data_IF_663593867684
#
_entry.id   IF_663593867684
#
_cell.length_a   1.000
_cell.length_b   1.000
_cell.length_c   1.000
_cell.angle_alpha   90.00
_cell.angle_beta   90.00
_cell.angle_gamma   90.00
#
_symmetry.space_group_name_H-M   'P 1'
#
loop_
_entity.id
_entity.type
_entity.pdbx_description
1 polymer ?
#
# COMPACT_ATOMS: atom_id res chain seq x y z
N UNK A 1 1.90 26.79 26.10
CA UNK A 1 1.14 26.18 25.44
C UNK A 1 -0.53 26.02 26.04
N UNK A 2 -1.37 26.71 25.84
CA UNK A 2 -2.90 26.82 26.72
C UNK A 2 -3.60 25.76 26.30
N UNK A 3 -4.60 25.91 27.30
CA UNK A 3 -5.30 24.52 26.88
C UNK A 3 -6.18 24.46 26.36
N UNK A 4 -6.79 25.56 25.57
CA UNK A 4 -7.47 26.02 24.44
C UNK A 4 -6.46 25.01 23.17
N UNK A 5 -5.29 24.98 23.04
CA UNK A 5 -4.22 24.05 21.84
C UNK A 5 -5.07 22.27 21.61
N UNK A 6 -4.79 21.62 23.32
CA UNK A 6 -5.07 20.41 23.19
C UNK A 6 -6.62 19.88 22.82
N UNK A 7 -7.18 21.16 23.05
CA UNK A 7 -9.00 21.08 22.68
C UNK A 7 -9.15 20.70 21.15
N UNK A 8 -8.09 21.78 20.81
CA UNK A 8 -8.20 21.54 19.20
C UNK A 8 -7.92 20.45 18.19
N UNK A 9 -6.30 20.16 19.30
CA UNK A 9 -5.59 19.34 18.66
C UNK A 9 -6.84 17.35 18.41
N UNK A 10 -7.31 17.57 19.84
CA UNK A 10 -7.98 16.24 20.32
C UNK A 10 -9.39 16.76 19.52
N UNK A 11 -10.11 17.47 18.29
CA UNK A 11 -11.10 17.66 18.09
C UNK A 11 -10.48 17.27 16.55
N UNK A 12 -9.40 17.35 16.14
CA UNK A 12 -8.90 17.20 14.96
C UNK A 12 -8.29 16.08 14.48
N UNK A 13 -8.36 15.27 16.12
CA UNK A 13 -7.52 13.92 15.90
C UNK A 13 -9.05 13.01 16.13
N UNK A 14 -9.81 13.54 16.51
CA UNK A 14 -11.37 12.92 16.54
C UNK A 14 -11.73 12.42 15.02
N UNK A 15 -11.94 14.04 14.55
CA UNK A 15 -12.50 14.28 13.28
C UNK A 15 -11.68 13.04 12.37
N UNK A 16 -10.77 13.16 12.40
CA UNK A 16 -9.84 11.93 11.26
C UNK A 16 -10.09 10.86 11.74
N UNK A 17 -10.03 10.58 13.02
CA UNK A 17 -10.12 8.78 13.28
C UNK A 17 -11.78 8.26 12.91
N UNK A 18 -12.88 9.26 12.47
CA UNK A 18 -13.91 9.12 12.31
C UNK A 18 -14.02 8.98 10.72
N UNK A 19 -13.50 10.07 9.98
CA UNK A 19 -13.60 10.23 8.42
C UNK A 19 -12.62 8.82 8.05
N UNK A 20 -11.71 8.54 9.03
CA UNK A 20 -10.84 6.81 8.23
C UNK A 20 -11.64 5.79 8.47
N UNK A 21 -12.85 5.57 9.42
CA UNK A 21 -13.19 4.69 9.74
C UNK A 21 -14.52 4.67 8.13
N UNK A 22 -15.00 5.67 7.91
CA UNK A 22 -16.07 6.06 7.09
C UNK A 22 -15.14 5.90 5.60
N UNK A 23 -14.11 6.28 5.50
CA UNK A 23 -13.19 5.71 4.71
C UNK A 23 -13.04 3.98 4.43
N UNK A 24 -13.09 3.16 5.49
CA UNK A 24 -12.71 2.13 5.44
C UNK A 24 -14.31 1.33 5.32
N UNK A 25 -14.90 1.76 6.25
CA UNK A 25 -16.23 1.32 5.61
C UNK A 25 -16.91 1.52 4.46
N UNK A 26 -16.63 2.91 3.52
CA UNK A 26 -17.01 3.10 2.35
C UNK A 26 -16.37 2.36 1.40
N UNK A 27 -14.84 2.06 1.86
CA UNK A 27 -14.22 0.87 1.31
C UNK A 27 -14.42 -0.44 1.01
N UNK A 28 -15.17 -0.95 2.03
CA UNK A 28 -15.46 -2.28 1.83
C UNK A 28 -16.86 -3.06 1.38
N UNK A 29 -17.80 -1.28 1.23
CA UNK A 29 -19.22 -1.63 0.73
C UNK A 29 -18.82 -1.26 -1.12
N UNK A 30 -17.47 -0.96 -1.48
CA UNK A 30 -17.35 -0.98 -2.71
C UNK A 30 -16.24 -2.43 -3.26
N UNK A 31 -15.75 -3.04 -2.36
CA UNK A 31 -15.65 -4.43 -2.85
C UNK A 31 -16.30 -5.29 -2.87
N UNK A 32 -17.56 -5.08 -1.60
CA UNK A 32 -18.44 -5.96 -1.54
C UNK A 32 -19.90 -5.72 -3.10
N UNK A 33 -20.09 -4.00 -3.26
CA UNK A 33 -20.34 -3.77 -4.74
C UNK A 33 -20.10 -4.43 -6.42
N UNK A 34 -18.45 -4.46 -5.85
CA UNK A 34 -17.66 -5.44 -7.01
C UNK A 34 -18.18 -7.00 -6.80
N UNK A 35 -17.73 -6.99 -6.05
CA UNK A 35 -18.61 -9.09 -5.51
C UNK A 35 -20.01 -9.33 -6.26
N UNK A 36 -21.02 -7.89 -5.82
CA UNK A 36 -22.15 -8.01 -6.64
C UNK A 36 -22.34 -8.13 -8.10
N UNK A 37 -21.72 -7.48 -8.92
CA UNK A 37 -21.79 -6.65 -9.71
C UNK A 37 -21.26 -7.73 -10.93
N UNK A 38 -19.61 -8.51 -10.54
CA UNK A 38 -18.80 -8.73 -11.42
C UNK A 38 -18.42 -10.47 -11.19
N UNK A 39 -18.73 -10.68 -9.24
CA UNK A 39 -18.87 -12.18 -8.69
C UNK A 39 -17.04 -12.18 -8.78
N UNK A 40 -16.93 -13.49 -9.14
CA UNK A 40 -15.37 -14.08 -9.28
C UNK A 40 -15.41 -14.81 -10.84
N UNK A 41 -14.79 -13.86 -11.34
CA UNK A 41 -14.78 -13.79 -12.83
C UNK A 41 -13.18 -13.50 -13.47
N UNK A 42 -13.18 -13.91 -14.65
CA UNK A 42 -12.17 -13.02 -15.33
C UNK A 42 -12.33 -11.32 -15.11
N UNK A 43 -13.27 -10.99 -15.70
CA UNK A 43 -13.64 -9.85 -15.46
C UNK A 43 -13.33 -8.88 -13.97
N UNK A 44 -13.34 -9.90 -12.78
CA UNK A 44 -12.70 -9.05 -11.56
C UNK A 44 -11.51 -9.10 -11.48
N UNK A 45 -10.56 -10.46 -12.18
CA UNK A 45 -9.21 -10.49 -11.98
C UNK A 45 -8.68 -9.56 -13.27
N UNK A 46 -9.27 -9.22 -14.11
CA UNK A 46 -8.77 -8.49 -15.00
C UNK A 46 -8.90 -7.08 -14.64
N UNK A 47 -10.24 -6.88 -13.58
CA UNK A 47 -10.22 -5.59 -13.03
C UNK A 47 -8.91 -5.13 -12.09
N UNK A 48 -9.17 -6.03 -11.37
CA UNK A 48 -7.96 -6.02 -10.13
C UNK A 48 -6.51 -6.21 -10.84
N UNK A 49 -5.98 -6.74 -11.94
CA UNK A 49 -4.73 -6.93 -12.13
C UNK A 49 -4.70 -5.36 -12.77
N UNK A 50 -5.79 -4.67 -13.68
CA UNK A 50 -5.33 -3.52 -14.53
C UNK A 50 -5.52 -2.08 -13.36
N UNK A 51 -6.52 -2.58 -12.25
CA UNK A 51 -6.16 -0.81 -11.12
C UNK A 51 -5.39 -0.94 -10.12
N UNK A 52 -4.84 -2.40 -10.03
CA UNK A 52 -3.64 -1.96 -9.49
C UNK A 52 -2.38 -1.26 -9.86
N UNK A 53 -2.30 -1.66 -10.84
CA UNK A 53 -0.90 -1.17 -11.56
C UNK A 53 -0.43 0.69 -11.21
N UNK A 54 -1.53 1.19 -11.76
CA UNK A 54 -1.41 2.82 -11.61
C UNK A 54 -1.01 3.36 -10.16
N UNK A 55 -1.73 2.39 -9.34
CA UNK A 55 -1.22 2.78 -7.73
C UNK A 55 0.40 2.36 -7.26
N UNK A 56 0.83 1.25 -7.84
CA UNK A 56 2.28 0.61 -7.81
C UNK A 56 3.03 1.56 -8.81
N UNK A 57 2.74 2.35 -9.90
CA UNK A 57 3.84 2.52 -10.76
C UNK A 57 3.51 4.20 -10.15
N UNK A 58 2.53 4.89 -9.16
CA UNK A 58 2.76 5.95 -8.50
C UNK A 58 3.39 5.32 -7.06
N UNK A 59 3.19 4.80 -7.13
CA UNK A 59 4.23 4.37 -5.65
C UNK A 59 5.62 4.45 -6.14
N UNK A 60 6.35 3.26 -7.07
CA UNK A 60 7.31 3.74 -7.35
C UNK A 60 7.81 4.91 -7.68
N UNK A 61 7.33 5.54 -8.46
CA UNK A 61 7.89 7.05 -8.22
C UNK A 61 8.15 8.25 -7.13
N UNK A 62 6.61 7.99 -6.42
CA UNK A 62 6.74 9.06 -5.71
C UNK A 62 6.29 8.97 -4.05
N UNK A 63 6.21 7.18 -4.52
CA UNK A 63 5.88 6.47 -2.47
C UNK A 63 6.90 7.06 -1.55
N UNK A 64 7.97 7.03 -2.04
CA UNK A 64 9.38 7.33 -0.72
C UNK A 64 9.33 8.93 -0.64
N UNK A 65 9.28 9.52 -1.53
CA UNK A 65 9.63 10.84 -1.81
C UNK A 65 8.48 11.60 -1.45
N UNK A 66 7.15 11.55 -1.38
CA UNK A 66 6.22 12.31 -1.00
C UNK A 66 6.29 12.52 0.97
N UNK A 67 6.47 11.13 1.20
CA UNK A 67 5.85 10.81 3.00
C UNK A 67 7.79 10.94 3.81
N UNK A 68 8.20 11.06 3.01
CA UNK A 68 9.86 11.39 3.56
C UNK A 68 10.46 12.84 3.51
N UNK A 69 10.53 13.62 2.65
CA UNK A 69 11.10 14.46 1.62
C UNK A 69 9.95 15.43 1.68
N UNK A 70 8.96 15.56 0.93
CA UNK A 70 8.17 16.59 0.51
C UNK A 70 7.78 17.42 1.69
N UNK A 71 7.44 17.10 2.86
CA UNK A 71 6.92 17.39 3.81
C UNK A 71 7.76 18.27 4.56
N UNK A 72 9.31 17.58 4.88
CA UNK A 72 9.96 18.51 5.62
C UNK A 72 10.61 19.68 4.49
N UNK A 73 10.53 19.47 3.58
CA UNK A 73 11.52 20.38 2.50
C UNK A 73 10.50 21.64 2.59
N UNK A 74 9.15 21.41 2.28
CA UNK A 74 8.34 22.09 1.95
C UNK A 74 8.04 23.38 2.91
N UNK A 75 7.65 22.64 4.28
CA UNK A 75 7.61 23.74 5.51
C UNK A 75 9.01 24.08 6.15
N UNK A 76 10.44 23.54 5.72
CA UNK A 76 11.45 23.95 5.74
C UNK A 76 11.52 25.89 4.22
N UNK A 77 10.97 25.85 3.10
CA UNK A 77 10.72 26.95 2.39
C UNK A 77 10.13 27.58 2.94
N UNK A 78 8.74 27.64 3.39
CA UNK A 78 7.57 28.25 4.10
C UNK A 78 8.13 29.07 4.70
N UNK A 79 9.38 28.43 5.71
CA UNK A 79 9.66 29.08 7.09
C UNK A 79 11.03 30.13 6.93
N UNK A 80 11.36 29.94 6.19
CA UNK A 80 12.72 30.74 5.83
C UNK A 80 12.60 31.40 5.07
N UNK A 81 11.40 31.21 2.78
CA UNK A 81 11.94 32.29 1.87
C UNK A 81 10.26 32.67 2.14
N UNK A 82 9.51 31.63 2.95
CA UNK A 82 7.65 32.80 2.82
C UNK A 82 7.07 32.20 2.33
N UNK A 83 5.89 32.65 2.04
CA UNK A 83 4.20 31.95 1.17
C UNK A 83 4.81 31.52 -0.29
N UNK A 84 5.35 32.92 -0.81
CA UNK A 84 5.45 32.80 -2.27
C UNK A 84 6.54 31.81 -2.80
N UNK A 85 7.88 31.64 -1.97
CA UNK A 85 8.94 30.63 -2.66
C UNK A 85 8.00 29.40 -2.35
N UNK A 86 7.65 29.20 -1.49
CA UNK A 86 6.59 27.85 -0.68
C UNK A 86 5.50 27.52 -2.41
N UNK A 87 5.13 28.27 -3.02
CA UNK A 87 4.10 28.31 -3.88
C UNK A 87 4.46 27.64 -5.08
N UNK A 88 5.82 28.40 -5.63
CA UNK A 88 6.86 28.26 -6.26
C UNK A 88 7.12 26.88 -6.26
N UNK A 89 7.71 26.46 -5.13
CA UNK A 89 8.45 25.35 -5.02
C UNK A 89 7.39 24.26 -5.12
N UNK A 90 6.02 23.91 -4.85
CA UNK A 90 5.04 23.55 -5.00
C UNK A 90 4.71 23.23 -6.59
N UNK A 91 4.80 24.83 -7.00
CA UNK A 91 4.20 24.61 -8.30
C UNK A 91 4.82 24.04 -9.48
N UNK A 92 6.70 24.27 -9.15
CA UNK A 92 7.37 23.39 -9.94
C UNK A 92 7.71 21.77 -9.50
N UNK A 93 7.26 21.48 -8.76
CA UNK A 93 7.34 19.83 -8.27
C UNK A 93 5.88 19.54 -8.98
N UNK A 94 4.31 19.88 -9.11
CA UNK A 94 3.73 19.90 -9.37
C UNK A 94 3.69 19.67 -11.32
N UNK A 95 4.58 20.73 -11.89
CA UNK A 95 5.46 20.72 -13.27
C UNK A 95 5.92 19.62 -14.00
N UNK A 96 7.17 19.42 -12.63
CA UNK A 96 7.71 17.80 -13.14
C UNK A 96 6.67 16.64 -12.76
N UNK A 97 5.98 16.89 -11.93
CA UNK A 97 4.71 15.30 -11.83
C UNK A 97 3.94 15.30 -12.83
N UNK A 98 3.27 16.26 -14.11
CA UNK A 98 2.91 16.46 -14.52
C UNK A 98 3.33 15.82 -16.30
N UNK A 99 5.12 16.26 -16.16
CA UNK A 99 5.86 15.79 -17.10
C UNK A 99 6.29 14.22 -17.07
N UNK A 100 6.52 13.76 -16.01
CA UNK A 100 6.84 12.47 -15.64
C UNK A 100 5.74 11.01 -15.52
N UNK A 101 4.84 12.11 -14.64
CA UNK A 101 3.27 11.05 -14.41
C UNK A 101 3.05 10.97 -15.73
N UNK A 102 2.53 12.22 -16.08
CA UNK A 102 1.80 12.68 -17.30
C UNK A 102 2.27 11.84 -18.98
N UNK A 103 3.43 11.61 -18.98
CA UNK A 103 4.78 10.66 -19.65
C UNK A 103 4.26 9.35 -19.65
N UNK A 104 4.44 8.77 -18.14
CA UNK A 104 4.33 7.27 -17.61
C UNK A 104 2.86 6.81 -17.97
N UNK A 105 1.88 7.88 -17.69
CA UNK A 105 0.48 7.69 -18.24
C UNK A 105 0.23 7.18 -19.57
N UNK A 106 0.82 8.22 -20.54
CA UNK A 106 0.62 8.46 -21.71
C UNK A 106 0.86 6.74 -22.48
N UNK A 107 2.36 6.83 -22.20
CA UNK A 107 3.14 4.94 -22.29
C UNK A 107 2.07 4.30 -21.47
N UNK A 108 1.71 4.51 -20.54
CA UNK A 108 0.57 3.60 -20.16
C UNK A 108 -0.16 2.97 -20.82
N UNK A 109 -1.07 4.13 -21.23
CA UNK A 109 -2.31 3.86 -22.30
C UNK A 109 -2.06 3.78 -23.77
N UNK A 110 -0.63 4.12 -24.55
CA UNK A 110 -0.34 3.36 -25.48
C UNK A 110 0.11 2.30 -25.49
N UNK A 111 1.00 1.56 -24.52
CA UNK A 111 1.49 0.61 -24.62
C UNK A 111 0.63 -0.34 -23.39
N UNK A 112 -0.61 -0.16 -23.13
CA UNK A 112 -0.94 -0.62 -21.79
C UNK A 112 -0.63 -2.66 -21.78
N UNK A 113 -0.45 -3.18 -23.11
CA UNK A 113 -0.76 -5.31 -22.93
C UNK A 113 0.75 -5.09 -22.53
N UNK A 114 1.84 -4.26 -22.86
CA UNK A 114 3.11 -4.21 -22.19
C UNK A 114 3.49 -4.29 -20.37
N UNK A 115 2.27 -3.28 -20.20
CA UNK A 115 2.54 -3.18 -18.67
C UNK A 115 1.55 -4.16 -18.13
N UNK A 116 0.57 -4.77 -18.86
CA UNK A 116 0.07 -5.92 -18.05
C UNK A 116 -0.03 -6.78 -17.79
N UNK A 117 1.17 -7.34 -19.24
CA UNK A 117 1.89 -8.09 -19.43
C UNK A 117 3.38 -8.59 -17.63
N UNK A 118 3.65 -7.46 -17.55
CA UNK A 118 4.08 -7.69 -15.81
C UNK A 118 3.87 -7.90 -14.83
N UNK A 119 2.53 -8.03 -14.97
CA UNK A 119 1.45 -8.65 -14.26
C UNK A 119 1.07 -10.15 -14.25
N UNK A 120 0.94 -10.67 -15.43
CA UNK A 120 0.82 -12.16 -16.20
C UNK A 120 1.97 -12.86 -17.18
N UNK A 121 3.70 -12.21 -16.65
CA UNK A 121 3.76 -13.04 -17.85
C UNK A 121 4.05 -14.40 -17.37
N UNK A 122 3.85 -15.18 -16.37
CA UNK A 122 3.95 -16.60 -16.20
C UNK A 122 2.45 -17.48 -16.66
N UNK A 123 1.33 -16.22 -16.97
CA UNK A 123 0.12 -17.03 -17.75
C UNK A 123 0.75 -16.93 -19.15
N UNK A 124 0.42 -18.38 -19.75
CA UNK A 124 0.85 -18.56 -21.11
C UNK A 124 -0.36 -18.54 -22.09
N UNK A 125 -1.41 -17.49 -21.77
CA UNK A 125 -2.50 -17.46 -22.23
C UNK A 125 -2.94 -15.89 -22.52
N UNK A 126 -2.61 -15.09 -23.58
CA UNK A 126 -2.34 -13.76 -23.69
C UNK A 126 -3.81 -13.33 -24.03
N UNK A 127 -4.76 -14.05 -24.18
CA UNK A 127 -6.18 -13.40 -24.92
C UNK A 127 -6.53 -12.95 -23.16
N UNK A 128 -6.95 -13.80 -22.12
CA UNK A 128 -7.25 -13.57 -21.05
C UNK A 128 -6.98 -12.30 -20.33
N UNK A 129 -5.63 -11.60 -20.55
CA UNK A 129 -5.58 -10.25 -20.60
C UNK A 129 -5.94 -9.20 -21.04
N UNK A 130 -6.46 -9.14 -22.24
CA UNK A 130 -6.90 -7.93 -23.27
C UNK A 130 -7.89 -7.36 -22.72
N UNK A 131 -8.87 -7.51 -21.85
CA UNK A 131 -9.83 -6.91 -21.08
C UNK A 131 -9.24 -6.24 -19.98
N UNK A 132 -8.21 -6.57 -19.59
CA UNK A 132 -6.92 -6.01 -18.26
C UNK A 132 -6.27 -4.93 -19.26
N UNK A 133 -5.97 -5.10 -20.21
CA UNK A 133 -5.23 -3.94 -20.81
C UNK A 133 -6.18 -2.74 -21.36
N UNK A 134 -7.34 -3.37 -21.96
CA UNK A 134 -8.61 -2.13 -22.49
C UNK A 134 -8.78 -1.45 -20.96
N UNK A 135 -8.92 -2.01 -20.04
CA UNK A 135 -9.17 -1.46 -18.51
C UNK A 135 -8.26 -0.48 -18.58
N UNK A 136 -7.32 -1.08 -18.13
CA UNK A 136 -5.93 0.27 -18.27
C UNK A 136 -5.47 0.92 -18.93
N UNK A 137 -6.00 1.08 -20.10
CA UNK A 137 -6.09 2.59 -20.90
C UNK A 137 -6.56 3.38 -20.30
N UNK A 138 -7.55 3.32 -19.11
CA UNK A 138 -8.42 3.95 -19.08
C UNK A 138 -7.84 4.44 -17.62
N UNK A 139 -7.26 3.62 -17.05
CA UNK A 139 -7.15 3.67 -15.60
C UNK A 139 -5.35 4.56 -15.53
N UNK A 140 -4.59 4.16 -16.89
CA UNK A 140 -3.15 4.90 -16.57
C UNK A 140 -2.83 6.32 -16.29
N UNK A 141 -4.05 7.15 -16.70
CA UNK A 141 -4.37 8.37 -16.27
C UNK A 141 -4.92 8.38 -14.84
N UNK A 142 -4.97 7.65 -14.05
CA UNK A 142 -4.82 8.05 -12.74
C UNK A 142 -3.59 7.94 -11.72
N UNK A 143 -2.18 7.30 -12.61
CA UNK A 143 -1.18 7.42 -12.28
C UNK A 143 -0.77 9.22 -11.94
N UNK A 144 -1.12 10.12 -12.83
CA UNK A 144 -1.05 11.54 -12.66
C UNK A 144 -1.89 11.79 -11.63
N UNK A 145 -3.26 11.64 -11.38
CA UNK A 145 -3.93 12.02 -10.37
C UNK A 145 -3.63 11.53 -8.72
N UNK A 146 -3.40 10.34 -8.84
CA UNK A 146 -2.41 9.68 -7.35
C UNK A 146 -1.69 10.86 -6.82
N UNK A 147 -0.43 11.27 -8.08
CA UNK A 147 0.93 12.21 -7.66
C UNK A 147 0.16 13.46 -7.59
N UNK A 148 -0.78 14.17 -8.03
CA UNK A 148 -1.21 15.51 -7.82
C UNK A 148 -1.93 15.33 -6.73
N UNK A 149 -3.00 14.58 -6.57
CA UNK A 149 -3.81 14.91 -4.99
C UNK A 149 -3.14 13.89 -3.63
N UNK A 150 -2.05 13.84 -4.04
CA UNK A 150 -1.19 13.14 -2.62
C UNK A 150 0.08 14.69 -2.27
N UNK A 151 0.56 15.29 -3.64
CA UNK A 151 1.39 16.82 -3.48
C UNK A 151 -0.24 17.40 -2.64
N UNK A 152 -1.41 18.03 -3.40
CA UNK A 152 -2.52 18.38 -2.66
C UNK A 152 -3.18 18.20 -0.83
N UNK A 153 -2.51 16.99 -0.97
CA UNK A 153 -3.08 16.10 0.74
C UNK A 153 -2.03 16.30 1.55
N UNK A 154 -0.38 16.40 1.29
CA UNK A 154 0.63 16.46 1.85
C UNK A 154 0.68 18.33 2.04
N UNK A 155 0.27 19.58 1.18
CA UNK A 155 0.17 20.62 1.58
C UNK A 155 -1.09 21.03 2.16
N UNK A 156 -1.84 20.28 2.28
CA UNK A 156 -3.40 20.54 3.13
C UNK A 156 -2.80 19.98 4.54
N UNK A 157 -2.33 18.95 4.44
CA UNK A 157 -2.05 18.14 5.69
C UNK A 157 -0.72 19.56 6.47
N UNK A 158 0.32 19.61 5.83
CA UNK A 158 1.42 21.21 6.47
C UNK A 158 0.60 22.12 6.92
N UNK A 159 -0.98 22.35 5.94
CA UNK A 159 -1.78 23.58 6.95
C UNK A 159 -2.56 23.10 7.88
N UNK A 160 -2.96 21.60 8.56
CA UNK A 160 -3.26 20.96 9.63
C UNK A 160 -4.56 20.91 9.12
N UNK A 161 -5.33 20.88 8.05
CA UNK A 161 -6.65 20.73 7.29
C UNK A 161 -6.46 19.32 6.74
N UNK A 162 -6.58 18.52 7.89
CA UNK A 162 -7.00 17.09 6.85
C UNK A 162 -7.82 16.40 7.17
N UNK A 163 -9.08 17.19 7.14
CA UNK A 163 -10.25 17.02 6.57
C UNK A 163 -10.31 16.66 5.27
N UNK A 164 -10.01 17.55 4.03
CA UNK A 164 -9.86 17.29 3.09
C UNK A 164 -9.26 15.87 1.70
N UNK A 165 -8.19 15.47 3.11
CA UNK A 165 -7.14 14.65 2.66
C UNK A 165 -7.43 13.20 3.14
N UNK A 166 -8.47 13.30 4.10
CA UNK A 166 -9.40 12.17 4.98
C UNK A 166 -10.79 11.73 4.22
N UNK A 167 -11.11 12.70 3.63
CA UNK A 167 -12.37 12.50 2.92
C UNK A 167 -12.42 12.38 2.18
N UNK A 168 -11.50 12.69 0.87
CA UNK A 168 -11.48 12.82 -0.83
C UNK A 168 -11.75 11.34 -1.10
N UNK A 169 -10.77 9.83 -0.03
CA UNK A 169 -11.54 8.21 -0.49
C UNK A 169 -12.96 8.28 -0.49
N UNK A 170 -13.49 8.52 0.53
CA UNK A 170 -14.54 8.32 0.56
C UNK A 170 -15.44 9.05 -1.03
N UNK A 171 -15.17 9.86 -1.13
CA UNK A 171 -15.85 10.47 -2.50
C UNK A 171 -15.43 9.68 -3.93
N UNK A 172 -14.38 9.01 -3.84
CA UNK A 172 -13.60 8.16 -4.92
C UNK A 172 -14.76 6.83 -4.65
N UNK A 173 -14.96 6.17 -3.56
CA UNK A 173 -15.22 5.09 -3.11
C UNK A 173 -16.96 5.14 -3.14
N UNK A 174 -17.58 6.05 -2.93
CA UNK A 174 -19.05 6.45 -3.72
C UNK A 174 -19.23 6.30 -5.26
N UNK A 175 -18.08 7.16 -5.90
CA UNK A 175 -18.42 7.02 -7.20
C UNK A 175 -18.18 5.65 -8.02
N UNK A 176 -16.90 5.11 -7.18
CA UNK A 176 -16.78 3.44 -7.79
C UNK A 176 -17.57 2.55 -7.59
N UNK A 177 -18.24 2.79 -6.47
CA UNK A 177 -20.02 2.17 -5.87
C UNK A 177 -21.10 2.46 -6.78
N UNK A 178 -21.68 3.37 -7.30
CA UNK A 178 -21.96 3.70 -8.26
C UNK A 178 -21.56 2.93 -9.92
N UNK A 179 -20.71 3.40 -10.21
CA UNK A 179 -20.48 2.48 -11.20
C UNK A 179 -20.38 1.28 -11.28
N UNK A 180 -20.00 0.00 -10.16
CA UNK A 180 -20.56 -0.97 -10.05
C UNK A 180 -21.66 -1.06 -9.71
N UNK A 181 -22.58 -0.84 -9.44
CA UNK A 181 -24.00 -0.82 -9.79
C UNK A 181 -24.70 -0.43 -10.96
N UNK A 182 -24.57 0.33 -11.65
CA UNK A 182 -25.00 0.72 -12.74
C UNK A 182 -24.72 -0.36 -13.75
N UNK A 183 -23.48 -1.51 -13.51
CA UNK A 183 -22.60 -2.20 -14.25
C UNK A 183 -23.80 -3.64 -15.19
N UNK A 184 -24.40 -4.07 -14.30
CA UNK A 184 -25.93 -5.03 -14.55
C UNK A 184 -26.74 -4.57 -15.63
N UNK A 185 -27.38 -2.88 -15.80
CA UNK A 185 -28.29 -2.36 -16.33
C UNK A 185 -27.78 -1.67 -17.25
N UNK A 186 -26.63 -1.40 -16.78
CA UNK A 186 -25.77 -0.79 -18.69
C UNK A 186 -25.76 -2.11 -19.69
N UNK A 187 -25.22 -3.19 -18.91
CA UNK A 187 -24.72 -4.04 -19.68
C UNK A 187 -25.82 -5.07 -20.22
N UNK A 188 -27.24 -5.15 -19.62
CA UNK A 188 -28.39 -5.44 -19.96
C UNK A 188 -28.98 -4.83 -21.40
N UNK A 189 -28.64 -3.58 -21.45
CA UNK A 189 -29.26 -2.66 -22.01
C UNK A 189 -28.22 -1.99 -23.66
N UNK A 190 -27.39 -2.12 -23.25
CA UNK A 190 -26.00 -1.43 -24.38
C UNK A 190 -24.90 -2.28 -24.55
N UNK A 191 -25.12 -3.93 -23.82
CA UNK A 191 -23.67 -5.03 -24.41
C UNK A 191 -22.96 -5.02 -23.34
N UNK A 192 -22.37 -6.03 -22.61
CA UNK A 192 -21.25 -6.23 -21.76
C UNK A 192 -20.13 -5.41 -21.84
N UNK A 193 -19.78 -4.99 -23.30
CA UNK A 193 -18.38 -3.92 -23.16
C UNK A 193 -19.11 -2.46 -22.41
N UNK A 194 -20.24 -1.92 -22.72
CA UNK A 194 -20.62 -0.73 -22.03
C UNK A 194 -20.42 -0.51 -21.04
N UNK A 195 -20.95 -2.07 -20.31
CA UNK A 195 -20.98 -2.08 -18.82
C UNK A 195 -19.17 -1.77 -18.30
N UNK A 196 -18.29 -2.42 -19.15
CA UNK A 196 -16.81 -2.51 -18.61
C UNK A 196 -16.55 -1.08 -18.49
N UNK A 197 -16.66 -0.32 -19.84
CA UNK A 197 -16.69 0.84 -20.39
C UNK A 197 -16.77 1.76 -18.81
N UNK A 198 -18.05 1.61 -18.03
CA UNK A 198 -18.64 2.33 -17.17
C UNK A 198 -17.89 1.94 -16.21
N UNK A 199 -17.08 0.85 -15.44
CA UNK A 199 -16.37 0.27 -14.62
C UNK A 199 -15.43 0.72 -14.82
N UNK A 200 -14.78 1.15 -16.28
CA UNK A 200 -13.59 1.90 -16.15
C UNK A 200 -13.25 3.18 -15.94
N UNK A 201 -14.17 3.45 -16.95
CA UNK A 201 -14.23 4.92 -16.27
C UNK A 201 -14.73 5.73 -15.27
N UNK A 202 -15.70 5.36 -14.62
CA UNK A 202 -16.06 5.31 -13.08
C UNK A 202 -15.44 5.41 -12.10
N UNK A 203 -14.49 4.41 -12.35
CA UNK A 203 -13.13 4.32 -11.04
C UNK A 203 -12.35 5.18 -12.05
N UNK A 204 -11.87 5.35 -12.97
CA UNK A 204 -10.97 6.84 -12.98
C UNK A 204 -11.82 8.25 -12.75
N UNK A 205 -12.83 8.38 -12.71
CA UNK A 205 -13.74 10.08 -12.46
C UNK A 205 -13.74 9.62 -10.62
N UNK A 206 -13.59 8.51 -10.05
CA UNK A 206 -13.20 8.32 -8.96
C UNK A 206 -12.21 9.30 -8.10
N UNK A 207 -10.79 8.51 -8.86
CA UNK A 207 -9.82 9.12 -8.61
C UNK A 207 -9.46 10.78 -8.97
N UNK A 208 -10.29 11.11 -10.20
CA UNK A 208 -10.15 12.17 -10.55
C UNK A 208 -10.83 13.17 -9.17
N UNK A 209 -11.91 12.58 -9.18
CA UNK A 209 -12.64 13.64 -8.30
C UNK A 209 -12.01 13.43 -7.01
N UNK A 210 -11.45 12.57 -5.99
CA UNK A 210 -10.39 12.45 -5.20
C UNK A 210 -9.24 13.73 -5.29
N UNK A 211 -8.77 13.67 -6.01
CA UNK A 211 -8.05 14.42 -6.62
C UNK A 211 -8.40 16.15 -6.19
N UNK A 212 -9.70 16.14 -7.21
CA UNK A 212 -9.86 17.75 -7.15
C UNK A 212 -10.47 18.22 -6.18
N UNK A 213 -11.51 17.25 -5.42
CA UNK A 213 -12.37 17.67 -4.23
C UNK A 213 -11.38 18.90 -3.43
N UNK A 214 -9.78 18.42 -3.21
CA UNK A 214 -8.65 18.86 -3.11
C UNK A 214 -8.67 20.58 -3.11
N UNK A 215 -8.88 20.81 -4.42
CA UNK A 215 -8.13 22.17 -4.48
C UNK A 215 -8.69 23.09 -3.78
N UNK A 216 -10.28 23.14 -4.08
CA UNK A 216 -10.78 24.00 -3.43
C UNK A 216 -10.03 24.54 -1.75
N UNK A 217 -9.83 23.89 -1.19
CA UNK A 217 -9.27 23.77 0.22
C UNK A 217 -7.52 24.28 -0.22
N UNK A 218 -6.92 24.26 -1.20
CA UNK A 218 -5.73 24.86 -1.23
C UNK A 218 -6.05 26.25 -1.51
N UNK A 219 -6.95 26.46 -2.16
CA UNK A 219 -7.18 28.14 -2.61
C UNK A 219 -7.69 28.95 -1.25
N UNK A 220 -8.58 28.36 -0.35
CA UNK A 220 -8.46 29.07 1.19
C UNK A 220 -7.74 28.74 1.68
N UNK A 221 -6.41 28.27 1.90
CA UNK A 221 -5.13 28.23 2.34
C UNK A 221 -4.45 29.08 1.65
N UNK A 222 -4.45 30.03 0.62
CA UNK A 222 -3.90 30.49 -0.38
C UNK A 222 -2.56 29.91 -1.07
N UNK A 223 -2.69 28.66 -1.26
CA UNK A 223 -1.56 27.83 -2.16
C UNK A 223 -2.29 27.97 -3.71
N UNK A 224 -1.93 28.94 -4.28
CA UNK A 224 -1.93 29.37 -5.84
C UNK A 224 -0.59 28.91 -6.56
N UNK A 225 -0.65 27.35 -6.62
CA UNK A 225 0.98 27.40 -7.23
C UNK A 225 0.59 27.46 -9.05
N UNK A 226 1.99 28.55 -8.99
CA UNK A 226 1.97 28.32 -10.89
C UNK A 226 2.62 27.54 -10.94
N UNK A 227 2.02 26.41 -12.05
CA UNK A 227 2.91 25.69 -12.52
C UNK A 227 4.48 25.57 -13.47
N UNK A 228 5.17 25.15 -13.21
CA UNK A 228 6.44 25.72 -14.26
C UNK A 228 7.36 24.28 -14.16
N UNK A 229 8.20 24.33 -14.68
CA UNK A 229 9.57 22.96 -14.94
C UNK A 229 10.72 23.86 -14.48
N UNK A 230 11.35 23.67 -13.01
CA UNK A 230 13.00 24.15 -12.91
C UNK A 230 13.90 23.14 -12.01
N UNK A 231 14.28 22.37 -12.93
CA UNK A 231 15.26 20.90 -12.40
C UNK A 231 16.52 21.80 -11.73
N UNK A 232 16.93 22.80 -11.35
CA UNK A 232 17.96 23.46 -10.97
C UNK A 232 17.50 23.33 -9.93
N UNK A 233 16.15 23.93 -9.27
CA UNK A 233 15.62 24.46 -8.22
C UNK A 233 16.14 23.89 -6.74
N UNK A 234 17.14 24.27 -5.41
CA UNK A 234 17.36 23.58 -4.88
C UNK A 234 16.60 22.71 -3.49
N UNK A 235 15.34 23.21 -3.38
CA UNK A 235 14.47 22.66 -2.75
C UNK A 235 13.87 20.92 -3.59
N UNK A 236 13.79 21.06 -5.08
CA UNK A 236 13.25 20.30 -5.65
C UNK A 236 14.74 19.19 -5.19
N UNK A 237 15.82 19.22 -5.59
CA UNK A 237 16.91 18.69 -5.37
C UNK A 237 17.13 17.92 -4.26
N UNK A 238 16.97 18.71 -3.15
CA UNK A 238 16.60 18.68 -1.83
C UNK A 238 15.77 17.23 -1.89
N UNK A 239 14.43 17.40 -2.17
CA UNK A 239 13.22 16.13 -2.00
C UNK A 239 13.76 14.79 -3.08
N UNK A 240 13.84 14.91 -4.01
CA UNK A 240 15.09 13.86 -4.81
C UNK A 240 15.85 13.20 -4.21
N UNK A 241 16.60 14.15 -3.97
CA UNK A 241 17.76 13.18 -3.15
C UNK A 241 17.86 12.48 -1.87
N UNK A 242 16.32 12.96 -0.92
CA UNK A 242 15.82 12.43 0.30
C UNK A 242 15.02 11.14 -0.22
N UNK A 243 14.44 11.18 -1.41
CA UNK A 243 13.66 10.10 -2.04
C UNK A 243 14.24 8.87 -2.57
N UNK A 244 15.33 9.27 -2.94
CA UNK A 244 15.91 8.13 -3.98
C UNK A 244 16.45 6.90 -2.70
N UNK A 245 16.82 6.80 -1.57
CA UNK A 245 16.98 5.52 -0.90
C UNK A 245 16.14 4.76 -0.70
N UNK A 246 14.82 5.36 -0.55
CA UNK A 246 13.68 4.82 -0.67
C UNK A 246 12.55 3.73 -1.90
N UNK A 247 13.26 4.55 -3.21
CA UNK A 247 13.09 3.29 -4.00
C UNK A 247 13.17 2.11 -4.23
N UNK A 248 14.81 1.85 -3.56
CA UNK A 248 14.78 0.23 -3.63
C UNK A 248 13.41 -0.21 -3.01
N UNK A 249 13.39 -0.15 -1.94
CA UNK A 249 12.36 -1.14 -1.05
C UNK A 249 10.93 -0.59 -1.85
N UNK A 250 10.64 0.29 -3.02
CA UNK A 250 9.21 0.45 -4.05
C UNK A 250 9.32 -0.44 -4.83
N UNK A 251 10.68 -0.08 -5.55
CA UNK A 251 10.61 -1.39 -6.73
C UNK A 251 10.79 -3.35 -6.07
N UNK A 252 11.26 -3.16 -4.40
CA UNK A 252 11.49 -4.84 -4.60
C UNK A 252 9.58 -4.66 -4.60
N UNK A 253 8.86 -4.14 -4.11
CA UNK A 253 7.61 -4.20 -3.81
C UNK A 253 7.10 -4.42 -5.33
N UNK A 254 7.10 -3.83 -6.10
CA UNK A 254 6.69 -3.75 -6.98
C UNK A 254 7.04 -5.02 -7.75
N UNK A 255 8.11 -5.67 -8.08
CA UNK A 255 8.72 -7.02 -8.65
C UNK A 255 7.87 -7.98 -7.63
N UNK A 256 7.95 -7.94 -6.66
CA UNK A 256 6.99 -8.76 -5.79
C UNK A 256 5.70 -8.73 -5.80
N UNK A 257 4.63 -8.00 -6.08
CA UNK A 257 3.54 -8.01 -6.62
C UNK A 257 3.33 -8.46 -7.89
N UNK A 258 3.83 -7.99 -9.06
CA UNK A 258 4.01 -8.67 -10.06
C UNK A 258 4.44 -10.00 -10.43
N UNK A 259 5.08 -10.56 -9.49
CA UNK A 259 5.38 -11.97 -9.30
C UNK A 259 4.14 -13.00 -9.00
N UNK A 260 3.61 -12.44 -7.81
CA UNK A 260 2.37 -12.69 -7.02
C UNK A 260 1.37 -12.93 -7.61
N UNK A 261 0.60 -11.49 -8.49
CA UNK A 261 0.14 -11.25 -9.65
C UNK A 261 0.18 -12.41 -10.74
N UNK A 262 1.55 -12.50 -11.54
CA UNK A 262 1.71 -13.97 -12.76
C UNK A 262 1.55 -15.08 -11.82
N UNK A 263 2.13 -15.57 -10.41
CA UNK A 263 1.71 -16.63 -10.42
C UNK A 263 0.47 -16.90 -9.94
N UNK A 264 -0.43 -16.18 -9.38
CA UNK A 264 -1.90 -15.97 -9.21
C UNK A 264 -2.93 -17.05 -10.00
N UNK A 265 -2.25 -15.72 -11.72
CA UNK A 265 -2.92 -16.19 -12.84
C UNK A 265 -2.35 -17.53 -13.69
N UNK A 266 -1.57 -18.40 -12.92
CA UNK A 266 -1.04 -19.75 -12.98
C UNK A 266 -1.54 -20.50 -12.21
N UNK A 267 -2.01 -20.65 -11.34
CA UNK A 267 -2.54 -21.36 -10.05
C UNK A 267 -4.50 -21.16 -10.44
N UNK A 268 -4.80 -20.01 -10.87
CA UNK A 268 -5.88 -20.33 -11.02
C UNK A 268 -6.35 -19.25 -11.92
N UNK A 269 -6.44 -19.33 -13.05
CA UNK A 269 -5.94 -18.65 -14.44
C UNK A 269 -7.21 -17.23 -14.39
N UNK A 270 -8.04 -17.90 -13.79
CA UNK A 270 -9.72 -16.92 -14.00
C UNK A 270 -10.40 -15.39 -13.17
N UNK A 271 -9.92 -16.41 -11.97
CA UNK A 271 -10.03 -15.81 -10.50
C UNK A 271 -9.02 -15.22 -9.63
N UNK A 272 -7.57 -16.23 -9.51
CA UNK A 272 -6.58 -15.89 -8.76
C UNK A 272 -6.11 -14.69 -8.11
N UNK A 273 -6.12 -13.32 -8.78
CA UNK A 273 -6.01 -12.06 -8.76
C UNK A 273 -7.29 -11.69 -7.74
N UNK A 274 -8.02 -11.71 -8.06
CA UNK A 274 -9.70 -11.75 -7.40
C UNK A 274 -9.74 -11.98 -6.04
N UNK A 275 -9.33 -13.71 -6.17
CA UNK A 275 -9.07 -14.41 -4.25
C UNK A 275 -8.41 -13.38 -3.19
N UNK A 276 -7.06 -13.16 -4.31
CA UNK A 276 -6.23 -12.29 -3.80
C UNK A 276 -7.02 -10.96 -2.73
N UNK A 277 -7.38 -10.21 -4.00
CA UNK A 277 -7.87 -8.93 -3.21
C UNK A 277 -9.09 -8.85 -2.39
N UNK A 278 -10.19 -10.03 -2.50
CA UNK A 278 -10.98 -10.06 -1.81
C UNK A 278 -10.52 -10.74 0.04
N UNK A 279 -9.56 -11.33 -0.31
CA UNK A 279 -9.16 -11.89 0.96
C UNK A 279 -8.35 -11.14 2.26
N UNK A 280 -7.46 -10.27 1.03
CA UNK A 280 -6.91 -9.22 1.30
C UNK A 280 -7.45 -8.02 2.30
N UNK A 281 -8.85 -7.51 2.18
CA UNK A 281 -9.74 -6.73 2.71
C UNK A 281 -9.93 -6.98 4.19
N UNK A 282 -10.33 -8.33 4.22
CA UNK A 282 -10.29 -8.93 5.94
C UNK A 282 -9.28 -8.94 6.51
N UNK A 283 -7.90 -9.46 5.78
CA UNK A 283 -6.47 -9.53 6.51
C UNK A 283 -5.59 -7.62 7.04
N UNK A 284 -6.90 -6.61 6.02
CA UNK A 284 -6.14 -5.33 6.11
C UNK A 284 -6.80 -4.60 7.71
N UNK A 285 -7.95 -4.65 7.79
CA UNK A 285 -8.23 -4.42 9.27
C UNK A 285 -7.36 -4.65 10.29
N UNK A 286 -7.62 -5.87 10.71
CA UNK A 286 -6.60 -5.69 11.73
C UNK A 286 -5.05 -5.17 11.79
N UNK A 287 -4.74 -5.20 10.36
CA UNK A 287 -3.36 -4.75 10.22
C UNK A 287 -3.34 -3.10 10.76
N UNK A 288 -4.50 -2.40 9.90
CA UNK A 288 -4.71 -1.16 10.12
C UNK A 288 -4.75 -0.90 11.41
N UNK A 289 -5.53 -1.19 12.43
CA UNK A 289 -6.74 -1.31 13.33
C UNK A 289 -5.34 -1.53 14.23
N UNK A 290 -4.76 -2.35 14.51
CA UNK A 290 -3.37 -3.31 15.70
C UNK A 290 -2.10 -2.71 15.10
N UNK A 291 -1.43 -3.11 14.01
CA UNK A 291 -0.05 -3.38 13.49
C UNK A 291 0.33 -1.66 13.14
N UNK A 292 -0.74 -0.82 12.77
CA UNK A 292 -0.24 0.63 12.38
C UNK A 292 -0.23 1.45 13.51
N UNK A 293 -1.09 1.39 13.84
CA UNK A 293 -1.51 1.97 15.14
C UNK A 293 -0.55 1.80 16.20
N UNK A 294 -0.25 0.48 16.82
CA UNK A 294 0.62 0.11 17.81
C UNK A 294 2.02 0.58 17.46
N UNK A 295 2.47 0.20 15.70
CA UNK A 295 4.12 0.64 15.37
C UNK A 295 4.02 2.33 15.60
N UNK A 296 2.81 3.26 15.37
CA UNK A 296 3.19 4.77 14.80
C UNK A 296 3.14 5.29 16.77
N UNK A 297 2.39 4.73 17.68
CA UNK A 297 2.53 5.20 19.13
C UNK A 297 4.43 4.62 19.16
N UNK A 298 4.55 3.42 19.16
CA UNK A 298 6.34 2.97 19.66
C UNK A 298 6.98 3.98 18.77
N UNK A 299 6.81 4.13 17.42
CA UNK A 299 7.85 5.05 16.50
C UNK A 299 7.74 6.42 17.36
N UNK A 300 7.44 7.02 18.51
CA UNK A 300 7.39 8.54 18.56
C UNK A 300 8.42 7.94 20.04
N UNK A 301 8.13 6.97 20.73
CA UNK A 301 9.05 6.59 21.84
C UNK A 301 10.29 6.40 21.79
N UNK A 302 10.69 5.39 20.70
CA UNK A 302 11.55 5.09 20.22
C UNK A 302 12.55 6.07 19.69
N UNK A 303 11.99 6.93 18.49
CA UNK A 303 12.90 8.00 18.10
C UNK A 303 13.33 8.97 19.05
N UNK A 304 12.60 9.15 20.41
CA UNK A 304 13.14 9.42 21.72
C UNK A 304 14.06 9.38 22.17
N UNK A 305 14.45 7.93 22.64
CA UNK A 305 15.38 7.23 23.31
C UNK A 305 16.62 7.09 22.54
N UNK A 306 16.23 6.91 20.79
CA UNK A 306 17.49 6.72 20.17
C UNK A 306 17.79 8.17 20.10
N UNK A 307 17.52 9.57 20.05
CA UNK A 307 18.00 10.71 20.13
C UNK A 307 18.87 10.97 21.57
N UNK A 308 18.15 10.52 22.40
CA UNK A 308 19.04 10.22 23.88
C UNK A 308 20.21 9.20 23.58
N UNK A 309 20.38 8.89 22.79
CA UNK A 309 21.48 7.40 22.65
C UNK A 309 21.29 6.25 23.88
N UNK A 310 19.77 6.38 24.20
CA UNK A 310 19.81 4.96 25.28
C UNK A 310 19.01 3.85 24.58
N UNK A 311 20.00 3.24 23.96
CA UNK A 311 20.33 2.09 22.85
C UNK A 311 19.35 0.54 23.96
N UNK A 312 19.65 0.64 25.05
CA UNK A 312 18.52 0.00 26.25
C UNK A 312 17.09 -0.07 26.26
N UNK A 313 17.36 1.81 26.37
CA UNK A 313 15.85 1.27 26.12
C UNK A 313 14.61 1.51 25.02
N UNK A 314 15.31 1.40 23.93
CA UNK A 314 15.03 1.28 22.53
C UNK A 314 14.77 -0.52 22.59
N UNK A 315 15.77 -0.87 22.96
CA UNK A 315 15.95 -2.43 22.44
C UNK A 315 15.07 -2.73 23.80
N UNK A 316 14.48 -2.24 24.66
CA UNK A 316 13.48 -2.97 25.49
C UNK A 316 11.77 -2.78 24.79
N UNK A 317 11.72 -1.06 24.39
CA UNK A 317 11.08 -0.81 23.48
C UNK A 317 10.59 -1.62 22.28
N UNK A 318 11.54 -2.21 21.34
CA UNK A 318 11.58 -2.77 20.26
C UNK A 318 10.73 -4.16 20.89
N UNK A 319 11.36 -4.67 22.08
CA UNK A 319 10.75 -5.86 22.62
C UNK A 319 9.56 -6.22 23.15
N UNK A 320 9.17 -4.82 23.81
CA UNK A 320 7.72 -4.87 24.44
C UNK A 320 6.92 -4.88 23.29
N UNK A 321 6.98 -4.25 22.32
CA UNK A 321 6.46 -3.91 21.52
C UNK A 321 5.99 -4.66 20.25
N UNK A 322 6.62 -6.28 20.34
CA UNK A 322 6.62 -7.53 19.52
C UNK A 322 5.76 -8.49 20.42
N UNK A 323 6.12 -8.40 21.94
CA UNK A 323 5.19 -8.77 22.57
C UNK A 323 3.94 -8.81 22.64
N UNK A 324 3.41 -6.83 22.64
CA UNK A 324 2.33 -6.78 22.27
C UNK A 324 1.51 -6.73 20.91
N UNK A 325 2.52 -6.39 20.12
CA UNK A 325 2.46 -7.02 18.23
C UNK A 325 1.44 -8.21 18.35
N UNK A 326 2.11 -8.89 18.53
CA UNK A 326 1.80 -10.75 18.41
C UNK A 326 0.63 -11.03 19.51
N UNK A 327 0.38 -10.47 20.53
CA UNK A 327 -0.45 -10.99 21.75
C UNK A 327 -1.84 -10.52 21.11
N UNK A 328 -1.86 -9.07 20.38
CA UNK A 328 -2.97 -8.84 19.98
C UNK A 328 -3.11 -9.30 18.69
N UNK A 329 -2.45 -9.96 17.43
CA UNK A 329 -2.79 -10.46 16.19
C UNK A 329 -2.66 -11.41 16.38
N UNK A 330 -2.05 -12.40 16.83
CA UNK A 330 -2.63 -13.70 16.93
C UNK A 330 -4.08 -14.46 17.39
N UNK A 331 -4.79 -13.58 18.35
CA UNK A 331 -6.42 -14.05 18.23
C UNK A 331 -7.03 -13.34 17.33
N UNK A 332 -6.51 -12.21 16.98
CA UNK A 332 -7.22 -11.85 15.37
C UNK A 332 -6.99 -12.52 14.43
N UNK A 333 -5.42 -13.52 14.20
CA UNK A 333 -5.34 -14.74 13.28
C UNK A 333 -5.78 -15.91 13.33
N UNK A 334 -5.99 -16.39 14.79
CA UNK A 334 -7.01 -17.08 14.78
C UNK A 334 -8.68 -16.53 14.46
N UNK A 335 -9.00 -15.84 14.81
CA UNK A 335 -10.21 -15.30 14.55
C UNK A 335 -10.66 -15.31 13.07
N UNK A 336 -9.53 -15.03 12.32
CA UNK A 336 -9.68 -14.62 10.93
C UNK A 336 -10.01 -16.02 10.44
N UNK A 337 -9.06 -17.32 10.84
CA UNK A 337 -9.20 -18.63 10.15
C UNK A 337 -10.20 -19.63 10.74
N UNK A 338 -10.79 -18.54 12.10
CA UNK A 338 -12.48 -20.02 12.36
C UNK A 338 -13.37 -19.17 11.65
N UNK A 339 -13.34 -17.89 11.51
CA UNK A 339 -14.52 -17.38 10.99
C UNK A 339 -14.63 -16.68 9.71
N UNK A 340 -13.10 -17.74 8.62
CA UNK A 340 -13.17 -17.31 7.80
C UNK A 340 -14.12 -17.42 6.40
N UNK A 341 -14.95 -18.53 6.68
CA UNK A 341 -16.50 -18.68 5.76
C UNK A 341 -17.56 -18.00 6.10
N UNK A 342 -17.52 -17.72 7.90
CA UNK A 342 -18.92 -16.94 7.37
C UNK A 342 -18.44 -15.56 7.13
N UNK A 343 -17.54 -15.19 7.15
CA UNK A 343 -16.73 -13.59 7.04
C UNK A 343 -17.12 -13.25 5.22
N UNK A 344 -16.79 -14.46 4.59
CA UNK A 344 -16.74 -14.48 2.99
C UNK A 344 -18.03 -14.07 2.84
N UNK A 345 -19.04 -14.71 3.66
CA UNK A 345 -20.41 -15.56 2.91
C UNK A 345 -20.76 -13.78 2.68
N UNK A 346 -20.59 -12.95 3.64
CA UNK A 346 -21.18 -11.24 3.30
C UNK A 346 -20.67 -11.41 1.57
N UNK A 347 -19.52 -11.31 1.05
CA UNK A 347 -19.48 -11.40 -0.21
C UNK A 347 -21.10 -12.55 -1.42
N UNK A 348 -21.58 -13.04 -0.90
CA UNK A 348 -22.53 -13.65 -1.55
C UNK A 348 -23.73 -13.02 -1.78
N UNK A 349 -23.37 -12.40 -2.80
CA UNK A 349 -24.75 -11.24 -3.38
C UNK A 349 -24.81 -11.08 -5.02
N UNK A 350 -25.41 -11.55 -5.33
CA UNK A 350 -25.49 -11.32 -6.97
C UNK A 350 -24.69 -12.31 -7.63
N UNK A 351 -23.80 -11.97 -8.38
CA UNK A 351 -22.48 -12.96 -9.39
C UNK A 351 -21.71 -13.29 -8.51
N UNK A 352 -21.81 -13.15 -7.02
CA UNK A 352 -20.40 -14.20 -6.11
C UNK A 352 -21.29 -15.02 -5.69
N UNK A 353 -20.77 -16.67 -6.44
CA UNK A 353 -21.24 -17.64 -5.80
C UNK A 353 -20.54 -18.29 -4.21
N UNK A 354 -21.08 -19.57 -3.57
CA UNK A 354 -20.53 -20.12 -2.98
C UNK A 354 -19.53 -20.56 -3.10
N UNK A 355 -19.26 -20.87 -4.60
CA UNK A 355 -17.82 -21.60 -5.03
C UNK A 355 -16.72 -20.74 -4.72
N UNK A 356 -16.88 -19.27 -5.00
CA UNK A 356 -16.17 -18.54 -4.94
C UNK A 356 -15.93 -17.80 -3.24
N UNK A 357 -17.40 -18.27 -2.75
CA UNK A 357 -16.68 -17.99 -0.90
C UNK A 357 -16.09 -19.03 -0.24
N UNK A 358 -15.74 -20.40 -1.18
CA UNK A 358 -14.73 -21.48 -0.44
C UNK A 358 -13.27 -21.27 -1.03
N UNK A 359 -12.93 -20.59 -2.37
CA UNK A 359 -12.01 -20.28 -2.67
C UNK A 359 -11.21 -19.13 -1.84
N UNK A 360 -12.16 -18.54 -1.44
CA UNK A 360 -10.97 -16.78 -0.87
C UNK A 360 -11.20 -17.26 0.42
N UNK A 361 -12.29 -17.95 1.03
CA UNK A 361 -12.13 -18.39 2.85
C UNK A 361 -10.83 -19.30 3.17
N UNK A 362 -10.87 -20.06 1.95
CA UNK A 362 -9.62 -21.41 2.20
C UNK A 362 -8.29 -20.26 1.81
N UNK A 363 -8.07 -19.36 1.04
CA UNK A 363 -6.93 -18.61 0.99
C UNK A 363 -6.58 -17.25 2.29
N UNK A 364 -7.92 -17.01 2.38
CA UNK A 364 -7.79 -16.30 4.14
C UNK A 364 -7.34 -16.56 5.13
N UNK A 365 -7.33 -18.33 5.12
CA UNK A 365 -7.04 -18.90 6.23
C UNK A 365 -5.72 -19.23 6.62
N UNK A 366 -4.81 -19.40 5.40
CA UNK A 366 -3.74 -19.39 4.58
C UNK A 366 -2.74 -17.89 5.08
N UNK A 367 -3.75 -16.82 4.32
CA UNK A 367 -3.18 -15.24 4.25
C UNK A 367 -3.44 -14.79 5.80
N UNK A 368 -3.96 -15.37 6.60
CA UNK A 368 -4.38 -15.11 8.43
C UNK A 368 -3.18 -15.16 9.54
N UNK A 369 -2.77 -16.96 8.68
CA UNK A 369 -1.63 -17.42 9.91
C UNK A 369 0.02 -16.26 8.95
N UNK A 370 -0.16 -15.64 8.34
CA UNK A 370 1.15 -14.78 8.41
C UNK A 370 1.18 -13.01 8.82
N UNK A 371 -0.10 -12.78 9.79
CA UNK A 371 -0.46 -11.93 10.15
C UNK A 371 0.18 -11.36 10.93
N UNK A 372 0.79 -12.09 12.20
CA UNK A 372 1.12 -11.64 13.69
C UNK A 372 3.34 -11.11 13.29
N UNK A 373 2.99 -11.99 12.18
CA UNK A 373 4.61 -11.83 11.29
C UNK A 373 4.59 -10.54 10.78
N UNK A 374 3.82 -10.10 9.72
CA UNK A 374 3.62 -8.68 9.42
C UNK A 374 3.61 -7.73 10.37
N UNK A 375 2.95 -7.87 11.34
CA UNK A 375 2.65 -6.78 12.32
C UNK A 375 4.43 -6.60 12.61
N UNK A 376 4.87 -7.40 13.12
CA UNK A 376 6.28 -7.54 13.71
C UNK A 376 7.52 -6.61 12.72
N UNK A 377 7.15 -7.21 11.18
CA UNK A 377 7.81 -6.39 10.06
C UNK A 377 7.54 -5.11 10.04
N UNK A 378 5.92 -4.57 10.29
CA UNK A 378 5.84 -3.13 10.14
C UNK A 378 6.83 -2.21 11.32
N UNK A 379 6.63 -3.18 12.77
CA UNK A 379 6.98 -3.18 13.90
C UNK A 379 8.50 -2.43 13.69
N UNK A 380 8.87 -3.55 12.93
CA UNK A 380 10.91 -3.42 12.75
C UNK A 380 11.37 -2.18 11.33
N UNK A 381 10.22 -1.69 10.82
CA UNK A 381 10.84 -0.70 9.64
C UNK A 381 10.38 0.67 10.18
N UNK A 382 9.22 0.77 11.37
CA UNK A 382 9.53 2.27 12.27
C UNK A 382 10.69 1.75 12.93
N UNK A 383 11.61 0.94 13.81
CA UNK A 383 12.27 1.17 14.55
C UNK A 383 13.53 1.44 13.89
N UNK A 384 13.87 0.97 12.48
CA UNK A 384 14.85 1.53 11.57
C UNK A 384 14.90 2.86 11.27
N UNK A 385 13.38 3.14 11.24
CA UNK A 385 13.11 4.56 11.05
C UNK A 385 13.52 5.33 12.29
N UNK A 386 13.12 4.98 13.32
CA UNK A 386 13.55 5.95 14.37
C UNK A 386 14.98 5.93 14.99
N UNK A 387 15.55 4.75 14.28
CA UNK A 387 17.35 4.94 14.33
C UNK A 387 18.31 5.83 12.97
N UNK A 388 16.76 6.50 12.38
CA UNK A 388 17.56 6.79 10.63
C UNK A 388 18.92 5.70 10.74
N UNK A 389 18.73 4.99 10.55
CA UNK A 389 19.41 3.75 9.39
C UNK A 389 18.36 2.50 8.81
N UNK A 390 18.22 3.09 7.53
CA UNK A 390 17.40 2.43 6.52
C UNK A 390 18.05 1.42 5.97
N UNK A 391 19.41 1.74 5.79
CA UNK A 391 20.33 0.61 5.19
C UNK A 391 20.01 -0.68 5.28
N UNK A 392 20.17 -1.12 6.74
CA UNK A 392 19.79 -2.56 6.70
C UNK A 392 18.55 -3.48 6.85
N UNK A 393 17.22 -2.30 6.41
CA UNK A 393 16.16 -2.43 6.12
C UNK A 393 15.76 -3.02 4.86
N UNK A 394 16.53 -2.02 4.27
CA UNK A 394 16.13 -1.70 2.58
C UNK A 394 17.73 -2.79 1.94
N UNK A 395 18.14 -3.69 2.98
CA UNK A 395 18.71 -4.88 2.16
C UNK A 395 18.17 -6.05 2.61
N UNK A 396 17.12 -6.01 3.57
CA UNK A 396 16.32 -7.01 4.25
C UNK A 396 15.22 -7.15 2.73
N UNK A 397 14.69 -5.60 2.98
CA UNK A 397 13.15 -5.85 1.35
C UNK A 397 14.47 -6.84 0.80
N UNK A 398 15.34 -6.58 0.24
CA UNK A 398 15.85 -6.92 -0.71
C UNK A 398 15.80 -8.84 -1.25
N UNK A 399 16.35 -8.63 -0.02
CA UNK A 399 16.25 -10.60 0.05
C UNK A 399 14.88 -10.85 0.51
N UNK A 400 14.24 -10.31 1.26
CA UNK A 400 13.02 -10.51 1.00
C UNK A 400 11.95 -10.86 -0.25
N UNK A 401 12.66 -10.05 -1.04
CA UNK A 401 12.12 -9.90 -2.49
C UNK A 401 12.28 -11.33 -3.37
N UNK A 402 13.71 -11.52 -2.97
CA UNK A 402 14.53 -12.44 -3.61
C UNK A 402 13.87 -13.77 -3.42
N UNK A 403 13.41 -14.07 -1.88
CA UNK A 403 13.22 -15.14 -1.35
C UNK A 403 11.42 -15.20 -1.58
N UNK A 404 11.03 -13.76 -1.94
CA UNK A 404 9.35 -13.86 -2.42
C UNK A 404 9.45 -14.88 -3.79
N UNK A 405 10.38 -14.08 -4.75
CA UNK A 405 9.96 -14.51 -5.98
C UNK A 405 10.64 -15.81 -5.88
N UNK A 406 11.98 -16.42 -5.78
CA UNK A 406 12.25 -17.67 -5.71
C UNK A 406 11.17 -18.61 -4.73
N UNK A 407 10.42 -18.36 -3.78
CA UNK A 407 9.48 -19.30 -2.90
C UNK A 407 8.00 -19.01 -3.88
N UNK A 408 7.51 -18.16 -4.87
CA UNK A 408 6.81 -18.45 -5.84
C UNK A 408 7.13 -19.01 -6.68
N UNK A 409 8.07 -19.15 -7.29
CA UNK A 409 8.29 -20.04 -8.66
C UNK A 409 8.48 -21.15 -8.60
N UNK A 410 9.28 -21.56 -7.40
CA UNK A 410 9.55 -23.13 -6.92
C UNK A 410 8.63 -23.12 -6.34
N UNK A 411 7.43 -23.30 -5.50
CA UNK A 411 6.18 -23.83 -4.93
C UNK A 411 5.01 -23.28 -5.88
N UNK A 412 4.99 -22.49 -6.59
CA UNK A 412 3.31 -21.86 -7.57
C UNK A 412 4.00 -22.28 -8.85
N UNK A 413 5.00 -22.37 -9.39
CA UNK A 413 5.16 -22.59 -10.98
C UNK A 413 5.76 -24.17 -10.94
N UNK A 414 6.77 -24.80 -10.31
CA UNK A 414 7.37 -25.71 -10.77
C UNK A 414 6.90 -26.86 -10.05
N UNK A 415 6.46 -26.60 -9.00
CA UNK A 415 5.77 -27.64 -8.05
C UNK A 415 4.62 -27.77 -8.20
N UNK A 416 3.52 -26.77 -8.68
CA UNK A 416 2.05 -26.94 -9.52
C UNK A 416 2.45 -27.75 -10.71
N UNK A 417 3.39 -27.79 -11.89
CA UNK A 417 3.54 -27.86 -12.87
C UNK A 417 3.85 -29.94 -12.16
N UNK A 418 4.95 -30.11 -11.29
CA UNK A 418 5.37 -31.49 -11.36
C UNK A 418 4.14 -32.16 -10.31
N UNK A 419 3.01 -31.34 -9.25
CA UNK A 419 1.72 -32.06 -8.63
C UNK A 419 0.90 -31.78 -8.95
N UNK A 420 0.67 -31.72 -10.13
CA UNK A 420 -0.70 -32.27 -11.17
C UNK A 420 -1.13 -33.20 -10.37
N UNK A 421 -0.70 -34.40 -9.84
CA UNK A 421 -1.55 -35.48 -8.94
C UNK A 421 -1.64 -35.26 -7.62
N UNK A 422 -0.82 -34.24 -7.10
CA UNK A 422 -0.67 -33.65 -5.56
C UNK A 422 -1.59 -32.45 -5.50
N UNK A 423 -2.91 -32.52 -6.14
CA UNK A 423 -3.67 -31.03 -6.66
C UNK A 423 -3.17 -29.76 -4.60
N UNK A 424 -3.91 -30.57 -3.95
CA UNK A 424 -4.35 -29.87 -2.52
C UNK A 424 -3.09 -29.54 -1.80
N UNK A 425 -2.05 -29.90 -1.55
CA UNK A 425 -0.65 -29.67 -1.64
C UNK A 425 0.10 -28.78 -2.28
N UNK A 426 0.16 -28.24 -3.08
CA UNK A 426 0.93 -27.57 -4.01
C UNK A 426 -0.16 -26.25 -4.51
N UNK A 427 -1.09 -26.49 -4.10
CA UNK A 427 -2.04 -25.15 -4.11
C UNK A 427 -1.57 -24.62 -2.83
N UNK A 428 -2.06 -25.44 -1.61
CA UNK A 428 -1.63 -24.78 -0.60
C UNK A 428 -0.05 -24.53 0.17
N UNK A 429 1.01 -24.77 -0.74
CA UNK A 429 2.19 -24.35 -0.41
C UNK A 429 2.26 -22.96 -1.70
N UNK A 430 1.74 -22.55 -2.60
CA UNK A 430 1.51 -21.88 -3.83
C UNK A 430 0.65 -20.79 -2.96
N UNK A 431 -0.40 -21.02 -2.42
CA UNK A 431 -1.01 -19.95 -1.39
C UNK A 431 -0.12 -19.47 -0.29
N UNK A 432 0.47 -20.43 0.30
CA UNK A 432 1.52 -19.97 1.64
C UNK A 432 1.98 -19.15 1.18
N UNK A 433 2.91 -19.19 0.13
CA UNK A 433 4.24 -18.79 -0.79
C UNK A 433 3.74 -17.28 -0.92
N UNK A 434 3.07 -17.29 -1.55
CA UNK A 434 2.01 -16.04 -2.40
C UNK A 434 1.12 -14.89 -1.41
N UNK A 435 0.87 -15.63 -0.45
CA UNK A 435 -0.11 -14.75 0.90
C UNK A 435 0.91 -14.39 1.84
N UNK A 436 2.18 -14.89 2.03
CA UNK A 436 2.81 -14.63 3.27
C UNK A 436 3.79 -13.41 2.70
N UNK A 437 3.66 -11.98 3.14
CA UNK A 437 4.58 -10.85 3.16
C UNK A 437 6.12 -11.02 4.42
N UNK A 438 5.34 -12.14 5.30
CA UNK A 438 6.35 -12.86 6.08
C UNK A 438 7.14 -14.15 5.99
N UNK A 439 6.37 -14.94 4.99
CA UNK A 439 7.41 -16.33 3.97
C UNK A 439 8.14 -15.01 2.60
N UNK A 440 6.87 -14.56 1.96
CA UNK A 440 7.57 -13.96 0.89
C UNK A 440 8.18 -12.81 1.52
N UNK A 441 8.81 -12.53 2.29
CA UNK A 441 9.82 -11.43 2.76
C UNK A 441 10.91 -11.53 3.06
N UNK A 442 11.47 -13.34 3.25
CA UNK A 442 12.65 -13.72 4.46
C UNK A 442 12.80 -13.29 5.37
N UNK A 443 11.72 -12.55 6.10
CA UNK A 443 11.83 -11.68 7.02
C UNK A 443 11.88 -12.04 8.62
N UNK A 444 10.99 -13.46 8.58
CA UNK A 444 11.56 -14.64 9.39
C UNK A 444 13.04 -14.64 9.69
N UNK A 445 13.55 -15.11 8.79
CA UNK A 445 15.08 -15.42 8.69
C UNK A 445 16.31 -13.73 9.64
N UNK A 446 15.65 -12.90 9.06
CA UNK A 446 16.68 -11.39 9.54
C UNK A 446 15.84 -11.12 10.85
N UNK A 447 14.56 -11.58 11.12
CA UNK A 447 14.23 -10.74 12.60
C UNK A 447 14.99 -11.53 13.57
N UNK A 448 15.25 -12.68 13.60
CA UNK A 448 16.56 -13.85 14.21
C UNK A 448 17.36 -12.73 14.34
N UNK A 449 18.05 -12.21 12.82
CA UNK A 449 19.31 -12.12 12.88
C UNK A 449 19.84 -10.86 12.82
N UNK A 450 18.43 -9.77 13.21
CA UNK A 450 18.32 -8.36 13.91
C UNK A 450 18.46 -8.53 15.33
N UNK A 451 17.73 -9.44 15.77
CA UNK A 451 17.29 -9.83 17.28
C UNK A 451 18.82 -10.55 18.09
N UNK A 452 19.67 -11.37 17.10
CA UNK A 452 20.91 -11.83 17.54
C UNK A 452 21.85 -10.73 17.62
N UNK A 453 22.12 -9.72 16.75
CA UNK A 453 23.10 -8.95 17.27
C UNK A 453 22.82 -8.45 18.67
N UNK A 454 21.83 -8.10 18.82
CA UNK A 454 21.06 -7.32 20.06
C UNK A 454 21.23 -8.42 20.70
N UNK A 455 21.42 -9.18 20.98
CA UNK A 455 21.19 -10.44 22.04
C UNK A 455 22.82 -11.02 22.40
N UNK A 456 23.70 -10.57 21.75
CA UNK A 456 25.13 -10.79 21.65
C UNK A 456 26.23 -9.58 21.73
N UNK A 457 25.72 -8.19 21.92
CA UNK A 457 26.03 -7.26 22.27
C UNK A 457 26.78 -7.07 24.38
N UNK A 458 27.64 -8.10 24.26
CA UNK A 458 28.55 -8.12 25.46
C UNK A 458 29.52 -6.88 25.62
N UNK A 459 30.13 -6.44 24.16
CA UNK A 459 31.04 -6.24 24.26
C UNK A 459 31.49 -4.39 24.39
N UNK A 460 30.88 -3.83 24.03
CA UNK A 460 30.52 -2.50 23.90
C UNK A 460 31.18 -1.58 25.53
N UNK A 461 30.50 -2.30 26.10
CA UNK A 461 30.07 -1.81 27.70
C UNK A 461 32.00 -2.05 28.54
N UNK A 462 32.71 -3.20 28.31
CA UNK A 462 33.77 -3.14 28.59
C UNK A 462 35.32 -1.81 28.43
N UNK A 463 34.72 -1.05 27.79
CA UNK A 463 36.19 -0.86 27.33
C UNK A 463 36.35 1.24 27.91
N UNK A 464 35.46 1.34 28.59
CA UNK A 464 35.12 2.40 29.53
C UNK A 464 35.55 2.31 31.15
N UNK A 465 35.92 1.77 31.08
CA UNK A 465 36.63 1.66 33.10
C UNK A 465 38.06 1.43 33.31
N UNK A 466 38.77 2.22 32.29
CA UNK A 466 40.26 1.56 32.52
C UNK A 466 40.74 3.02 32.25
N UNK A 467 40.33 4.07 32.47
CA UNK A 467 41.28 5.72 32.78
C UNK A 467 40.09 6.81 33.44
N UNK A 468 40.05 6.52 34.96
CA UNK A 468 40.14 7.55 35.59
C UNK A 468 40.52 6.47 37.07
N UNK A 469 41.98 7.17 37.24
CA UNK A 469 42.60 6.52 38.53
C UNK A 469 44.19 7.02 38.59
N UNK A 470 44.76 7.69 38.28
CA UNK A 470 46.16 8.33 38.70
C UNK A 470 46.09 10.08 38.35
#
# INVERSE_FOLDING_TARGET
MGSSDYSTVGRSAGLMTILTIVSRVTGFIRTWAMAAAIGMSLLSSSYQVANNLPNMLYELVMGGMLVTAFLPVYMGVRREQGREASNEYVGNLLGILLLVLGGISLLGTVFAPGFIWTQSFLSGDGGSMDTAAFMFRFFAIQILFYGLGSVFSGVLNAHRDYFWSTFAPVLNNVIVIASFMGFAPVSAQFGERAGIILIAAGTTLGVFVQMACQIPALGKHGVHPHIHIDFKDPALRQTIALGIPTLLATVCMFVSTSITNAAALVVQPETGPSVIAYARLWYTLPYALIAASLSTALYTELSHDAQEKDYDSVRTGISRGVAQMLFFLIPFALYLIVFARPLNMIYCAGKFDESGVALVSEFLIYLALSLPLYGVVVLMQKSFSALLDMKPYSRYCLYSAIGQAGSVLLFGVVLGFVCRRLRDLGRLLAVVAASSPAWSSGQIYPAWRVLWPFARWPGCCRRRRRHVGA
#
